data_IF_018939552293
#
_entry.id   IF_018939552293
#
_cell.length_a   1.000
_cell.length_b   1.000
_cell.length_c   1.000
_cell.angle_alpha   90.00
_cell.angle_beta   90.00
_cell.angle_gamma   90.00
#
_symmetry.space_group_name_H-M   'P 1'
#
loop_
_entity.id
_entity.type
_entity.pdbx_description
1 polymer ?
#
# COMPACT_ATOMS: atom_id res chain seq x y z
N UNK A 1 13.39 -21.16 4.06
CA UNK A 1 13.72 -22.97 3.46
C UNK A 1 12.13 -23.22 3.55
N UNK A 2 11.26 -23.37 3.98
CA UNK A 2 10.03 -23.86 4.42
C UNK A 2 9.04 -23.59 3.18
N UNK A 3 8.66 -22.47 2.90
CA UNK A 3 8.46 -21.94 1.38
C UNK A 3 8.92 -22.55 0.10
N UNK A 4 10.25 -22.56 0.16
CA UNK A 4 10.76 -22.53 -0.79
C UNK A 4 10.69 -24.25 -0.94
N UNK A 5 10.74 -25.51 0.00
CA UNK A 5 10.33 -26.82 -0.25
C UNK A 5 8.78 -26.44 -0.47
N UNK A 6 8.11 -25.85 -0.21
CA UNK A 6 6.52 -26.19 -0.92
C UNK A 6 6.25 -25.72 -2.40
N UNK A 7 7.21 -24.51 -2.30
CA UNK A 7 7.03 -24.18 -3.85
C UNK A 7 7.71 -25.21 -4.59
N UNK A 8 9.06 -25.64 -4.78
CA UNK A 8 9.47 -27.14 -5.29
C UNK A 8 8.67 -28.38 -5.56
N UNK A 9 7.45 -28.49 -4.38
CA UNK A 9 6.42 -29.52 -4.71
C UNK A 9 5.23 -29.11 -5.52
N UNK A 10 4.82 -27.77 -5.20
CA UNK A 10 3.97 -27.57 -6.74
C UNK A 10 4.69 -27.23 -8.01
N UNK A 11 5.61 -27.05 -8.14
CA UNK A 11 6.40 -26.69 -9.56
C UNK A 11 7.66 -26.95 -9.11
N UNK A 12 8.15 -28.18 -10.08
CA UNK A 12 8.89 -29.01 -9.78
C UNK A 12 9.83 -28.33 -10.55
N UNK A 13 9.72 -27.56 -11.47
CA UNK A 13 11.23 -26.84 -12.67
C UNK A 13 11.03 -25.13 -11.54
N UNK A 14 11.01 -25.05 -10.43
CA UNK A 14 10.49 -23.75 -10.07
C UNK A 14 12.08 -22.76 -9.89
N UNK A 15 13.22 -23.65 -9.90
CA UNK A 15 14.35 -22.97 -10.14
C UNK A 15 14.96 -22.67 -11.20
N UNK A 16 14.34 -23.26 -12.49
CA UNK A 16 14.62 -22.71 -13.90
C UNK A 16 13.96 -21.60 -13.98
N UNK A 17 12.85 -21.66 -14.05
CA UNK A 17 11.74 -20.27 -14.03
C UNK A 17 12.54 -18.87 -13.59
N UNK A 18 12.40 -19.54 -11.89
CA UNK A 18 13.75 -18.24 -11.44
C UNK A 18 14.97 -17.50 -12.26
N UNK A 19 15.16 -18.45 -12.69
CA UNK A 19 16.38 -17.71 -13.47
C UNK A 19 16.28 -17.28 -14.85
N UNK A 20 15.12 -17.83 -15.49
CA UNK A 20 14.31 -17.14 -16.62
C UNK A 20 14.04 -16.00 -16.50
N UNK A 21 13.22 -15.71 -15.03
CA UNK A 21 12.61 -14.80 -14.77
C UNK A 21 13.49 -13.31 -14.07
N UNK A 22 14.45 -14.20 -13.36
CA UNK A 22 15.29 -12.69 -12.85
C UNK A 22 16.15 -11.85 -14.24
N UNK A 23 17.06 -13.23 -15.07
CA UNK A 23 17.55 -12.12 -16.39
C UNK A 23 16.76 -12.06 -17.17
N UNK A 24 15.26 -12.18 -17.43
CA UNK A 24 14.34 -11.54 -18.27
C UNK A 24 14.46 -10.28 -17.80
N UNK A 25 14.27 -9.87 -16.28
CA UNK A 25 13.85 -8.94 -15.68
C UNK A 25 15.01 -7.75 -15.84
N UNK A 26 15.98 -8.47 -15.44
CA UNK A 26 17.73 -7.86 -15.73
C UNK A 26 17.66 -7.55 -17.09
N UNK A 27 17.51 -8.07 -18.12
CA UNK A 27 17.26 -7.06 -20.00
C UNK A 27 16.69 -6.52 -20.16
N UNK A 28 15.31 -6.28 -19.24
CA UNK A 28 14.25 -5.35 -19.76
C UNK A 28 13.82 -3.81 -19.05
N UNK A 29 14.99 -4.03 -18.11
CA UNK A 29 14.68 -2.56 -17.29
C UNK A 29 13.59 -2.40 -16.60
N UNK A 30 12.76 -3.61 -16.59
CA UNK A 30 11.40 -3.30 -15.37
C UNK A 30 11.50 -4.14 -14.48
N UNK A 31 11.98 -2.83 -13.49
CA UNK A 31 11.91 -2.94 -12.02
C UNK A 31 10.54 -2.64 -11.28
N UNK A 32 9.79 -3.86 -11.53
CA UNK A 32 8.72 -3.62 -10.58
C UNK A 32 8.56 -5.05 -9.35
N UNK A 33 9.31 -5.19 -8.70
CA UNK A 33 9.53 -6.23 -7.03
C UNK A 33 9.62 -5.67 -6.31
N UNK A 34 8.20 -5.52 -5.24
CA UNK A 34 8.12 -4.92 -4.45
C UNK A 34 9.33 -5.99 -2.72
N UNK A 35 10.10 -6.53 -3.46
CA UNK A 35 10.70 -7.74 -2.47
C UNK A 35 12.01 -6.75 -3.04
N UNK A 36 12.67 -5.96 -2.55
CA UNK A 36 13.78 -5.58 -2.38
C UNK A 36 15.15 -6.31 -1.91
N UNK A 37 16.01 -7.50 -2.22
CA UNK A 37 16.89 -8.24 -2.14
C UNK A 37 17.91 -7.39 -1.96
N UNK A 38 18.34 -6.95 -1.39
CA UNK A 38 19.90 -6.48 -0.60
C UNK A 38 20.72 -7.43 -0.80
N UNK A 39 21.49 -7.94 -2.06
CA UNK A 39 22.31 -9.09 -1.94
C UNK A 39 23.22 -8.17 -1.70
N UNK A 40 23.97 -8.45 -0.44
CA UNK A 40 25.03 -8.06 0.30
C UNK A 40 26.49 -8.91 -0.23
N UNK A 41 27.35 -8.20 -0.91
CA UNK A 41 28.34 -8.96 -1.30
C UNK A 41 28.96 -9.43 -2.60
N UNK A 42 29.57 -9.32 -3.76
CA UNK A 42 30.95 -8.54 -3.80
C UNK A 42 31.36 -7.21 -4.66
N UNK A 43 32.61 -6.80 -4.17
CA UNK A 43 32.62 -5.59 -4.66
C UNK A 43 33.76 -5.84 -6.31
N UNK A 44 33.39 -5.18 -7.22
CA UNK A 44 33.65 -4.91 -8.75
C UNK A 44 34.12 -3.57 -8.95
N UNK A 45 34.81 -2.77 -8.77
CA UNK A 45 34.97 -0.84 -9.08
C UNK A 45 34.75 -0.82 -10.56
N UNK A 46 33.78 -0.43 -11.06
CA UNK A 46 33.56 0.31 -12.30
C UNK A 46 32.87 1.98 -11.73
N UNK A 47 33.68 2.70 -11.96
CA UNK A 47 33.45 3.91 -11.61
C UNK A 47 32.68 4.58 -12.59
N UNK A 48 31.72 4.09 -13.38
CA UNK A 48 30.42 4.82 -14.11
C UNK A 48 29.08 4.84 -13.52
N UNK A 49 28.52 4.44 -12.43
CA UNK A 49 27.45 4.78 -12.37
C UNK A 49 26.99 6.77 -12.43
N UNK A 50 26.93 6.67 -13.51
CA UNK A 50 26.00 7.83 -14.00
C UNK A 50 24.37 7.54 -12.93
N UNK A 51 24.71 8.49 -11.66
CA UNK A 51 23.57 9.05 -11.58
C UNK A 51 22.89 9.43 -12.17
N UNK A 52 22.00 8.54 -12.83
CA UNK A 52 20.46 9.14 -13.24
C UNK A 52 19.70 9.46 -12.04
N UNK A 53 19.76 10.57 -11.05
CA UNK A 53 19.20 11.01 -10.82
C UNK A 53 17.24 10.76 -10.90
N UNK A 54 16.73 10.08 -10.67
CA UNK A 54 15.29 10.13 -11.05
C UNK A 54 14.38 11.04 -10.28
N UNK A 55 15.15 12.30 -10.11
CA UNK A 55 14.68 13.89 -10.27
C UNK A 55 13.49 14.15 -10.98
N UNK A 56 12.72 12.99 -11.26
CA UNK A 56 11.91 13.35 -11.99
C UNK A 56 11.16 14.56 -11.33
N UNK A 57 10.55 16.01 -12.23
CA UNK A 57 9.86 16.95 -11.21
C UNK A 57 8.64 16.17 -10.71
N UNK A 58 8.21 15.55 -11.44
CA UNK A 58 6.63 14.98 -11.44
C UNK A 58 6.37 14.00 -10.52
N UNK A 59 7.75 13.28 -10.05
CA UNK A 59 7.86 12.33 -8.49
C UNK A 59 8.05 12.99 -7.58
N UNK A 60 8.90 14.06 -7.33
CA UNK A 60 8.96 15.12 -6.37
C UNK A 60 7.49 15.77 -6.26
N UNK A 61 6.71 16.21 -7.12
CA UNK A 61 5.62 16.97 -6.75
C UNK A 61 5.00 16.06 -6.38
N UNK A 62 4.53 14.68 -6.58
CA UNK A 62 3.79 13.87 -6.46
C UNK A 62 4.08 13.43 -4.46
N UNK A 63 5.16 12.94 -4.73
CA UNK A 63 5.91 13.27 -3.23
C UNK A 63 5.47 14.08 -2.31
N UNK A 64 5.78 15.35 -2.55
CA UNK A 64 5.20 16.33 -2.03
C UNK A 64 3.88 16.57 -1.66
N UNK A 65 3.02 15.81 -2.59
CA UNK A 65 1.23 15.98 -2.53
C UNK A 65 1.17 15.03 -1.30
N UNK A 66 2.04 13.74 -1.65
CA UNK A 66 1.63 12.65 -0.33
C UNK A 66 1.69 12.79 0.99
N UNK A 67 2.81 13.71 1.27
CA UNK A 67 3.53 14.31 2.40
C UNK A 67 2.63 15.07 3.09
N UNK A 68 2.20 16.30 1.99
CA UNK A 68 0.93 17.07 2.63
C UNK A 68 -0.50 16.60 2.81
N UNK A 69 -0.37 15.72 2.96
CA UNK A 69 -1.71 14.70 3.48
C UNK A 69 -1.96 14.27 4.97
N UNK A 70 -2.55 15.46 5.44
CA UNK A 70 -2.61 16.23 6.96
C UNK A 70 -4.11 15.65 7.16
N UNK A 71 -4.17 14.94 8.33
CA UNK A 71 -5.76 14.36 9.06
C UNK A 71 -6.30 15.58 9.81
N UNK A 72 -5.48 16.79 9.84
CA UNK A 72 -5.80 18.00 10.49
C UNK A 72 -7.04 18.84 9.56
N UNK A 73 -8.40 18.97 10.03
CA UNK A 73 -9.22 19.67 9.04
C UNK A 73 -9.45 17.95 8.05
N UNK A 74 -9.74 16.81 8.40
CA UNK A 74 -9.85 15.83 7.73
C UNK A 74 -10.85 15.52 6.35
N UNK A 75 -11.77 16.69 6.68
CA UNK A 75 -12.90 16.59 5.52
C UNK A 75 -13.75 18.06 5.90
N UNK A 76 -13.96 18.53 4.68
CA UNK A 76 -14.59 19.95 4.69
C UNK A 76 -15.93 19.89 3.62
N UNK A 77 -16.77 20.67 4.13
CA UNK A 77 -18.00 20.75 3.16
C UNK A 77 -18.19 21.29 2.53
N UNK A 78 -17.84 21.46 0.71
CA UNK A 78 -17.86 21.69 -0.53
C UNK A 78 -18.91 22.62 -0.65
N UNK A 79 -20.25 22.41 0.06
CA UNK A 79 -21.41 22.57 0.33
C UNK A 79 -22.22 23.51 1.39
N UNK A 80 -23.39 24.20 1.23
CA UNK A 80 -23.80 24.58 2.42
C UNK A 80 -24.34 23.51 2.54
N UNK A 81 -24.17 22.63 4.18
CA UNK A 81 -24.93 22.12 4.99
C UNK A 81 -26.06 22.45 5.64
N UNK A 82 -27.39 21.89 5.53
CA UNK A 82 -28.34 22.02 6.60
C UNK A 82 -28.01 21.08 7.69
N UNK A 83 -27.34 20.66 7.91
CA UNK A 83 -27.15 19.65 9.21
C UNK A 83 -25.71 18.98 9.71
N UNK A 84 -25.19 18.91 10.43
CA UNK A 84 -24.10 18.64 10.88
C UNK A 84 -23.32 18.53 9.92
N UNK A 85 -21.98 18.48 9.44
CA UNK A 85 -20.74 17.94 8.59
C UNK A 85 -20.44 17.05 9.43
N UNK A 86 -19.80 15.91 8.49
CA UNK A 86 -19.45 14.77 9.52
C UNK A 86 -18.48 15.11 10.08
N UNK A 87 -17.29 16.36 9.54
CA UNK A 87 -16.05 16.63 10.20
C UNK A 87 -16.35 17.50 11.46
N UNK A 88 -17.77 17.59 11.96
CA UNK A 88 -17.87 18.35 13.47
C UNK A 88 -16.91 16.69 14.18
N UNK A 89 -17.56 15.68 13.65
CA UNK A 89 -16.66 14.51 14.49
C UNK A 89 -15.80 14.34 15.31
N UNK A 90 -15.32 14.45 16.16
CA UNK A 90 -13.82 13.94 16.21
C UNK A 90 -12.99 13.19 15.38
N UNK A 91 -11.66 12.92 15.47
CA UNK A 91 -11.22 12.18 14.89
C UNK A 91 -11.58 10.80 15.39
N UNK A 92 -11.03 10.46 16.78
CA UNK A 92 -11.23 9.71 16.96
C UNK A 92 -12.49 8.44 16.78
N UNK A 93 -13.64 9.04 16.61
CA UNK A 93 -14.87 8.80 16.47
C UNK A 93 -14.92 7.96 15.16
N UNK A 94 -14.50 8.87 14.27
CA UNK A 94 -14.47 8.91 12.96
C UNK A 94 -13.33 7.33 12.82
N UNK A 95 -12.31 7.11 13.27
CA UNK A 95 -11.90 6.15 13.09
C UNK A 95 -12.47 4.87 13.78
N UNK A 96 -12.83 5.05 14.69
CA UNK A 96 -13.84 3.92 15.61
C UNK A 96 -14.79 3.13 14.68
N UNK A 97 -15.49 4.54 13.60
CA UNK A 97 -16.40 4.01 12.72
C UNK A 97 -15.70 3.04 11.76
N UNK A 98 -14.46 3.91 11.34
CA UNK A 98 -13.85 2.93 10.29
C UNK A 98 -13.57 1.56 10.65
N UNK A 99 -12.59 0.85 11.91
CA UNK A 99 -12.45 -0.05 12.59
C UNK A 99 -13.88 -0.83 12.57
N UNK A 100 -14.89 -0.27 13.06
CA UNK A 100 -16.67 -0.90 12.65
C UNK A 100 -16.80 -1.27 11.78
N UNK A 101 -16.74 -0.78 10.66
CA UNK A 101 -16.91 -1.37 9.42
C UNK A 101 -16.04 -2.54 9.02
N UNK A 102 -14.72 -2.56 9.17
CA UNK A 102 -14.29 -4.09 9.19
C UNK A 102 -14.24 -4.75 9.86
N UNK A 103 -14.63 -4.65 11.32
CA UNK A 103 -14.54 -5.57 11.87
C UNK A 103 -15.64 -6.24 12.26
N UNK A 104 -17.02 -5.93 11.31
CA UNK A 104 -18.42 -6.15 11.49
C UNK A 104 -18.62 -7.21 10.31
N UNK A 105 -18.25 -6.64 9.06
CA UNK A 105 -18.53 -7.24 7.87
C UNK A 105 -17.08 -7.49 6.76
N UNK A 106 -15.95 -6.98 7.53
CA UNK A 106 -14.91 -7.09 6.22
C UNK A 106 -15.18 -6.14 5.07
N UNK A 107 -15.91 -5.44 5.18
CA UNK A 107 -16.26 -5.14 4.03
C UNK A 107 -15.05 -3.60 3.09
N UNK A 108 -14.12 -4.77 2.93
CA UNK A 108 -12.86 -3.66 2.01
C UNK A 108 -13.43 -2.93 0.65
N UNK A 109 -14.62 -3.62 0.44
CA UNK A 109 -14.89 -2.14 -0.37
C UNK A 109 -15.71 -1.12 -0.24
N UNK A 110 -16.57 -1.41 1.20
CA UNK A 110 -16.98 0.04 1.51
C UNK A 110 -16.17 1.04 2.35
N UNK A 111 -14.55 0.14 2.52
CA UNK A 111 -13.58 0.88 3.38
C UNK A 111 -13.02 2.25 1.41
N UNK A 112 -12.87 1.29 0.91
CA UNK A 112 -12.70 2.03 -0.58
C UNK A 112 -13.02 2.60 -0.99
N UNK A 113 -15.02 2.95 -0.70
CA UNK A 113 -15.77 3.78 -0.82
C UNK A 113 -15.50 5.00 -0.30
N UNK A 114 -15.19 4.67 1.01
CA UNK A 114 -14.98 5.88 2.23
C UNK A 114 -13.86 6.44 1.84
N UNK A 115 -12.87 5.99 1.35
CA UNK A 115 -11.40 6.87 0.70
C UNK A 115 -11.64 7.50 -0.54
N UNK A 116 -12.63 7.70 -0.71
CA UNK A 116 -13.12 8.16 -1.92
C UNK A 116 -13.73 9.49 -2.10
N UNK A 117 -13.72 10.10 -0.81
CA UNK A 117 -15.25 10.77 -0.36
C UNK A 117 -13.74 12.17 0.06
N UNK A 118 -12.81 11.87 0.23
CA UNK A 118 -11.63 13.10 0.27
C UNK A 118 -10.42 12.47 1.14
N UNK A 119 -9.56 13.53 0.58
CA UNK A 119 -7.96 13.23 1.06
C UNK A 119 -8.15 13.22 2.58
N UNK A 120 -8.62 13.83 3.93
CA UNK A 120 -8.50 13.10 4.53
C UNK A 120 -9.30 11.42 5.58
N UNK A 121 -9.82 11.32 4.80
CA UNK A 121 -11.14 10.21 4.67
C UNK A 121 -9.76 8.72 3.80
N UNK A 122 -9.57 9.01 2.37
CA UNK A 122 -7.82 8.56 1.89
C UNK A 122 -7.36 8.21 3.46
N UNK A 123 -6.66 9.10 3.78
CA UNK A 123 -5.45 8.63 5.05
C UNK A 123 -5.91 8.14 6.38
N UNK A 124 -6.42 8.40 6.51
CA UNK A 124 -7.66 7.81 7.31
C UNK A 124 -8.14 5.97 7.44
N UNK A 125 -8.63 5.93 6.12
CA UNK A 125 -8.80 4.36 5.68
C UNK A 125 -7.24 3.36 5.12
N UNK A 126 -6.56 4.60 5.04
CA UNK A 126 -4.81 3.70 5.25
C UNK A 126 -4.18 3.62 6.54
N UNK A 127 -4.92 3.63 7.52
CA UNK A 127 -4.48 3.64 8.96
C UNK A 127 -3.83 2.31 9.11
N UNK A 128 -2.90 1.95 9.65
CA UNK A 128 -1.80 0.72 9.66
C UNK A 128 -3.04 -0.49 10.43
N UNK A 129 -3.52 0.31 11.59
CA UNK A 129 -4.52 -0.84 12.82
C UNK A 129 -6.09 -1.00 12.10
N UNK A 130 -6.39 -0.48 11.07
CA UNK A 130 -7.61 -0.90 10.07
C UNK A 130 -7.27 -2.32 9.28
N UNK A 131 -5.86 -2.12 8.65
CA UNK A 131 -5.58 -2.95 8.03
C UNK A 131 -5.09 -3.85 8.58
N UNK A 132 -4.03 -3.54 9.89
CA UNK A 132 -4.27 -4.97 11.16
C UNK A 132 -5.38 -5.50 11.43
N UNK A 133 -6.65 -5.09 11.52
CA UNK A 133 -8.02 -5.39 12.15
C UNK A 133 -8.34 -6.52 10.90
N UNK A 134 -8.18 -6.07 9.90
CA UNK A 134 -8.72 -6.71 8.49
C UNK A 134 -7.91 -7.54 8.30
N UNK A 135 -6.48 -7.91 8.68
CA UNK A 135 -5.73 -9.06 8.15
C UNK A 135 -5.82 -10.05 9.61
N UNK A 136 -5.98 -9.98 10.37
CA UNK A 136 -6.57 -10.59 12.23
C UNK A 136 -7.87 -11.33 11.95
N UNK A 137 -8.95 -10.74 11.57
CA UNK A 137 -10.13 -10.91 10.88
C UNK A 137 -9.96 -12.37 10.35
N UNK A 138 -10.44 -13.58 10.80
CA UNK A 138 -10.54 -14.64 10.20
C UNK A 138 -12.30 -14.12 8.87
N UNK A 139 -12.15 -14.23 8.09
CA UNK A 139 -12.64 -14.24 6.85
C UNK A 139 -13.83 -15.39 7.14
N UNK A 140 -14.69 -14.78 7.22
CA UNK A 140 -15.97 -15.77 8.04
C UNK A 140 -16.95 -15.92 6.54
N UNK A 141 -16.15 -17.42 5.70
CA UNK A 141 -17.07 -17.37 4.79
C UNK A 141 -18.47 -17.81 5.21
N UNK A 142 -19.26 -17.27 4.94
CA UNK A 142 -21.19 -17.50 5.17
C UNK A 142 -21.17 -18.40 4.28
N UNK A 143 -22.21 -19.65 4.98
CA UNK A 143 -22.04 -21.05 4.33
C UNK A 143 -23.55 -20.16 2.68
#
# INVERSE_FOLDING_TARGET
IYFYRQAVQLVPDIEFRIKDFTSYNLASGRLWCPVVFIASGDEEDDPNVSQESDDSPELADLANRFLSLSVTGFCQPLYETRMTHISAIPLELVMYIFKWVVSTELDMKSLEHLALVCKGFYACARDPDIWKLACQSPIRVVP
#
